data_IF_816061303889
#
_entry.id   IF_816061303889
#
_cell.length_a   1.000
_cell.length_b   1.000
_cell.length_c   1.000
_cell.angle_alpha   90.00
_cell.angle_beta   90.00
_cell.angle_gamma   90.00
#
_symmetry.space_group_name_H-M   'P 1'
#
loop_
_entity.id
_entity.type
_entity.pdbx_description
1 polymer ?
#
# COMPACT_ATOMS: atom_id res chain seq x y z
N UNK A 1 -1.36 4.19 -18.58
CA UNK A 1 -0.38 2.95 -19.03
C UNK A 1 -0.99 1.58 -17.97
N UNK A 2 -1.52 0.83 -19.10
CA UNK A 2 -2.73 -0.21 -18.31
C UNK A 2 -1.79 -1.14 -17.12
N UNK A 3 -2.24 -0.76 -16.53
CA UNK A 3 -1.83 -2.13 -14.82
C UNK A 3 -2.07 -3.16 -14.92
N UNK A 4 -1.41 -4.15 -14.20
CA UNK A 4 -1.15 -5.28 -13.82
C UNK A 4 -3.05 -6.46 -14.07
N UNK A 5 -3.26 -6.54 -14.93
CA UNK A 5 -4.91 -6.41 -15.31
C UNK A 5 -5.18 -7.73 -14.29
N UNK A 6 -4.88 -8.90 -14.14
CA UNK A 6 -4.93 -10.19 -13.28
C UNK A 6 -4.83 -9.96 -12.09
N UNK A 7 -4.18 -8.72 -11.35
CA UNK A 7 -4.03 -8.67 -9.90
C UNK A 7 -5.07 -9.36 -8.26
N UNK A 8 -6.38 -9.13 -9.15
CA UNK A 8 -7.08 -9.86 -8.12
C UNK A 8 -7.29 -11.75 -8.39
N UNK A 9 -6.51 -11.97 -9.67
CA UNK A 9 -6.16 -13.35 -9.23
C UNK A 9 -5.04 -14.18 -8.06
N UNK A 10 -4.56 -13.28 -7.46
CA UNK A 10 -3.33 -13.77 -7.10
C UNK A 10 -3.42 -13.34 -5.39
N UNK A 11 -3.07 -13.83 -4.70
CA UNK A 11 -2.69 -13.53 -3.30
C UNK A 11 -1.39 -12.73 -3.41
N UNK A 12 -1.44 -12.07 -1.76
CA UNK A 12 -0.26 -11.42 -1.69
C UNK A 12 1.22 -11.80 -1.90
N UNK A 13 0.84 -13.62 -1.93
CA UNK A 13 2.17 -14.65 -1.98
C UNK A 13 2.75 -14.82 -3.60
N UNK A 14 1.08 -15.01 -3.98
CA UNK A 14 1.53 -15.03 -5.22
C UNK A 14 1.38 -13.74 -6.24
N UNK A 15 1.37 -12.75 -5.89
CA UNK A 15 2.08 -11.15 -6.46
C UNK A 15 3.64 -11.36 -6.17
N UNK A 16 4.14 -11.60 -5.15
CA UNK A 16 5.55 -11.89 -4.70
C UNK A 16 6.14 -12.41 -5.70
N UNK A 17 5.20 -13.44 -6.06
CA UNK A 17 6.24 -14.30 -6.71
C UNK A 17 6.20 -13.96 -8.39
N UNK A 18 5.33 -13.30 -8.71
CA UNK A 18 5.01 -12.42 -9.93
C UNK A 18 6.35 -11.53 -9.94
N UNK A 19 6.76 -10.68 -8.83
CA UNK A 19 7.91 -10.00 -8.86
C UNK A 19 9.06 -10.41 -9.05
N UNK A 20 9.26 -11.54 -8.06
CA UNK A 20 10.36 -12.33 -7.91
C UNK A 20 10.89 -12.76 -9.21
N UNK A 21 9.69 -13.64 -10.37
CA UNK A 21 10.08 -14.20 -11.12
C UNK A 21 10.21 -13.12 -12.82
N UNK A 22 10.35 -11.94 -11.99
CA UNK A 22 10.29 -10.81 -13.36
C UNK A 22 9.17 -10.35 -14.27
N UNK A 23 7.63 -11.17 -13.53
CA UNK A 23 6.59 -11.05 -14.86
C UNK A 23 5.55 -10.30 -14.55
N UNK A 24 5.96 -9.24 -13.60
CA UNK A 24 5.74 -8.12 -13.07
C UNK A 24 6.49 -7.17 -12.12
N UNK A 25 6.90 -5.46 -11.92
CA UNK A 25 7.49 -4.77 -11.66
C UNK A 25 6.57 -4.86 -9.77
N UNK A 26 7.48 -4.49 -8.99
CA UNK A 26 6.81 -4.13 -8.01
C UNK A 26 6.37 -2.26 -8.01
N UNK A 27 6.48 -1.74 -9.26
CA UNK A 27 5.82 -0.25 -9.65
C UNK A 27 4.69 -0.69 -10.02
N UNK A 28 4.37 -1.75 -11.19
CA UNK A 28 3.30 -2.04 -12.43
C UNK A 28 2.80 -2.60 -10.68
N UNK A 29 2.86 -3.50 -10.41
CA UNK A 29 1.64 -3.64 -9.16
C UNK A 29 1.70 -2.45 -7.96
N UNK A 30 2.10 -1.75 -7.79
CA UNK A 30 1.56 -0.74 -6.93
C UNK A 30 0.79 0.45 -7.97
N UNK A 31 1.24 0.79 -9.22
CA UNK A 31 -0.12 1.58 -9.60
C UNK A 31 -1.38 1.00 -9.94
N UNK A 32 -1.18 -0.44 -10.26
CA UNK A 32 -2.60 -1.50 -9.99
C UNK A 32 -3.83 -0.97 -8.75
N UNK A 33 -2.85 -1.34 -7.81
CA UNK A 33 -2.83 -1.18 -6.55
C UNK A 33 -3.66 0.23 -6.39
N UNK A 34 -2.90 1.19 -6.74
CA UNK A 34 -3.51 2.65 -6.35
C UNK A 34 -4.78 2.85 -7.58
N UNK A 35 -4.49 2.37 -8.87
CA UNK A 35 -5.72 2.61 -10.22
C UNK A 35 -7.49 1.89 -9.10
N UNK A 36 -6.96 0.80 -8.25
CA UNK A 36 -7.88 -0.34 -7.96
C UNK A 36 -9.13 0.65 -6.58
N UNK A 37 -7.71 1.18 -6.04
CA UNK A 37 -8.28 1.95 -4.55
C UNK A 37 -8.78 3.27 -4.98
N UNK A 38 -8.47 3.93 -5.75
CA UNK A 38 -9.12 5.04 -6.48
C UNK A 38 -10.31 5.01 -7.16
N UNK A 39 -10.64 3.72 -7.99
CA UNK A 39 -11.96 3.37 -8.47
C UNK A 39 -12.74 3.57 -7.63
N UNK A 40 -12.85 2.14 -6.09
CA UNK A 40 -13.91 1.97 -5.19
C UNK A 40 -14.06 2.61 -3.53
N UNK A 41 -12.73 3.19 -3.80
CA UNK A 41 -12.82 4.14 -2.37
C UNK A 41 -13.54 5.27 -1.92
N UNK A 42 -14.18 6.09 -3.17
CA UNK A 42 -15.28 6.63 -3.32
C UNK A 42 -16.45 6.93 -2.67
N UNK A 43 -17.02 4.75 -2.90
CA UNK A 43 -17.79 4.27 -2.35
C UNK A 43 -17.82 3.82 -1.29
N UNK A 44 -16.51 3.37 -0.86
CA UNK A 44 -16.15 2.24 0.31
C UNK A 44 -15.69 3.50 1.90
N UNK A 45 -15.02 4.14 1.43
CA UNK A 45 -14.63 4.96 1.96
C UNK A 45 -13.49 4.08 3.10
N UNK A 46 -12.62 3.62 2.80
CA UNK A 46 -11.70 2.20 3.45
C UNK A 46 -10.17 3.15 3.44
N UNK A 47 -9.92 3.67 2.84
CA UNK A 47 -8.85 4.42 3.24
C UNK A 47 -8.89 5.54 3.19
N UNK A 48 -8.38 6.31 4.55
CA UNK A 48 -8.78 7.57 5.00
C UNK A 48 -7.64 8.22 4.89
N UNK A 49 -5.99 7.88 4.89
CA UNK A 49 -4.54 8.42 4.43
C UNK A 49 -4.18 8.13 3.37
N UNK A 50 -3.73 8.22 2.09
CA UNK A 50 -3.06 7.68 1.31
C UNK A 50 -1.50 8.05 1.08
N UNK A 51 -1.07 7.20 0.78
CA UNK A 51 0.58 7.43 1.01
C UNK A 51 1.65 6.97 -0.36
N UNK A 52 0.60 7.31 -1.10
CA UNK A 52 0.89 6.88 -3.00
C UNK A 52 2.34 7.21 -2.96
N UNK A 53 2.87 8.30 -2.77
CA UNK A 53 4.21 8.82 -3.19
C UNK A 53 5.21 8.53 -2.61
N UNK A 54 5.27 8.33 -0.95
CA UNK A 54 5.75 7.51 -0.30
C UNK A 54 5.78 5.81 -0.96
N UNK A 55 5.20 5.16 -1.10
CA UNK A 55 5.38 4.00 -1.67
C UNK A 55 5.66 4.09 -3.32
N UNK A 56 5.89 5.35 -4.10
CA UNK A 56 6.37 5.25 -4.91
C UNK A 56 8.01 5.11 -4.80
N UNK A 57 8.40 5.88 -3.72
CA UNK A 57 9.75 6.05 -3.15
C UNK A 57 10.10 5.15 -3.01
N UNK A 58 9.76 4.43 -1.79
CA UNK A 58 9.83 3.35 -1.40
C UNK A 58 10.02 2.56 -2.65
N UNK A 59 9.67 2.02 -3.37
CA UNK A 59 9.47 1.35 -4.83
C UNK A 59 11.06 2.04 -5.82
N UNK A 60 11.21 2.98 -5.58
CA UNK A 60 12.37 3.30 -6.41
C UNK A 60 13.56 3.40 -5.86
N UNK A 61 13.41 3.37 -4.83
CA UNK A 61 14.77 3.47 -3.56
C UNK A 61 15.02 1.62 -3.63
N UNK A 62 14.40 1.05 -3.81
CA UNK A 62 14.28 -0.24 -3.73
C UNK A 62 13.60 -0.87 -2.65
N UNK A 63 13.00 -2.13 -3.11
CA UNK A 63 12.45 -3.06 -2.15
C UNK A 63 12.99 -4.13 -1.25
N UNK A 64 12.88 -3.76 0.17
CA UNK A 64 13.40 -5.35 0.69
C UNK A 64 13.27 -6.89 0.42
N UNK A 65 14.55 -7.49 0.83
CA UNK A 65 13.95 -8.97 0.18
C UNK A 65 13.12 -9.63 1.02
N UNK A 66 12.30 -10.47 1.23
CA UNK A 66 11.29 -11.46 2.04
C UNK A 66 10.16 -12.02 1.12
N UNK A 67 9.43 -12.62 1.86
CA UNK A 67 8.38 -13.54 1.57
C UNK A 67 7.43 -12.42 0.76
N UNK A 68 7.03 -11.56 1.20
CA UNK A 68 6.35 -9.97 0.35
C UNK A 68 6.50 -9.02 -0.50
N UNK A 69 8.49 -9.17 -1.23
CA UNK A 69 8.95 -8.29 -1.69
C UNK A 69 8.13 -7.76 -3.02
N UNK A 70 7.40 -6.34 -2.89
CA UNK A 70 7.13 -5.71 -3.40
C UNK A 70 5.52 -5.42 -3.82
N UNK A 71 5.02 -6.66 -3.04
CA UNK A 71 3.54 -6.24 -2.72
C UNK A 71 3.03 -5.17 -2.03
N UNK A 72 2.27 -4.54 -2.36
CA UNK A 72 1.53 -3.39 -1.44
C UNK A 72 0.29 -3.71 -0.83
N UNK A 73 0.21 -2.98 0.05
CA UNK A 73 -0.36 -3.19 1.41
C UNK A 73 -1.12 -1.74 2.10
N UNK A 74 -2.71 -2.08 3.05
CA UNK A 74 -2.87 -1.12 3.43
C UNK A 74 -2.59 -1.01 4.95
N UNK A 75 -2.39 -0.53 5.31
CA UNK A 75 -1.90 -0.06 6.83
C UNK A 75 -3.31 0.77 7.72
N UNK A 76 -3.52 -0.38 8.21
CA UNK A 76 -4.80 0.02 9.60
C UNK A 76 -4.48 1.78 10.42
N UNK A 77 -5.66 2.35 10.48
CA UNK A 77 -5.12 3.54 11.17
C UNK A 77 -5.84 3.19 12.39
N UNK A 78 -5.73 2.51 13.07
CA UNK A 78 -6.11 1.68 14.59
C UNK A 78 -4.69 0.77 15.11
N UNK A 79 -4.22 1.72 15.93
CA UNK A 79 -3.14 0.84 16.63
C UNK A 79 -2.11 0.17 16.04
N UNK A 80 -1.78 0.80 14.66
CA UNK A 80 -0.75 0.34 13.55
C UNK A 80 -0.28 1.39 13.62
N UNK A 81 0.92 1.93 13.96
CA UNK A 81 2.29 3.31 13.55
C UNK A 81 2.98 2.95 12.34
N UNK A 82 3.01 4.27 11.67
CA UNK A 82 4.00 4.34 11.20
C UNK A 82 4.82 5.72 11.69
N UNK A 83 6.06 5.75 11.69
CA UNK A 83 6.31 6.63 12.43
C UNK A 83 6.20 8.46 11.21
N UNK A 84 5.97 9.16 11.60
CA UNK A 84 5.79 10.57 10.72
C UNK A 84 4.29 10.96 10.39
N UNK A 85 3.54 9.75 10.36
CA UNK A 85 2.02 10.12 10.04
C UNK A 85 0.97 10.20 11.12
N UNK A 86 0.28 10.39 10.70
CA UNK A 86 -1.58 10.76 11.47
C UNK A 86 -1.77 9.39 11.62
N UNK A 87 -2.19 9.26 12.87
CA UNK A 87 -2.89 8.26 13.21
C UNK A 87 -4.36 8.34 14.39
N UNK A 88 -5.33 8.38 13.71
CA UNK A 88 -6.33 8.53 14.89
C UNK A 88 -7.01 7.58 15.54
N UNK A 89 -7.08 6.74 15.31
CA UNK A 89 -7.77 5.54 15.90
C UNK A 89 -9.17 5.52 15.99
N UNK A 90 -9.93 6.39 14.95
CA UNK A 90 -11.16 6.27 14.73
C UNK A 90 -11.90 7.47 15.46
N UNK A 91 -11.13 8.08 16.69
CA UNK A 91 -11.34 9.34 17.13
C UNK A 91 -11.32 10.25 16.78
N UNK A 92 -12.02 11.25 17.41
CA UNK A 92 -11.47 13.14 17.44
C UNK A 92 -10.35 13.36 18.23
N UNK A 93 -10.78 12.50 19.87
CA UNK A 93 -9.40 12.46 20.19
C UNK A 93 -7.76 12.76 19.71
N UNK A 94 -7.30 12.16 18.96
CA UNK A 94 -6.67 11.38 18.52
C UNK A 94 -6.39 12.12 17.04
N UNK A 95 -7.42 13.30 16.35
CA UNK A 95 -6.88 14.07 15.43
C UNK A 95 -5.83 14.39 14.85
N UNK A 96 -5.04 14.80 15.95
CA UNK A 96 -3.92 15.76 15.48
C UNK A 96 -2.58 15.34 16.62
N UNK A 97 -2.89 13.45 16.25
CA UNK A 97 -2.03 12.87 16.73
C UNK A 97 -0.86 12.42 15.95
N UNK A 98 0.64 11.99 15.89
CA UNK A 98 1.38 11.62 14.98
C UNK A 98 2.33 10.51 15.62
N UNK A 99 2.38 9.96 14.71
CA UNK A 99 3.37 8.64 15.24
C UNK A 99 4.45 9.41 15.23
N UNK A 100 5.50 8.42 16.41
CA UNK A 100 7.06 8.99 16.61
C UNK A 100 7.88 7.76 16.21
N UNK A 101 7.46 6.40 15.94
CA UNK A 101 7.66 5.36 15.10
C UNK A 101 7.20 4.03 14.69
N UNK A 102 7.70 3.44 14.50
CA UNK A 102 6.79 2.06 13.55
C UNK A 102 6.40 1.09 14.97
#
# INVERSE_FOLDING_TARGET
MAGFAQYDEYDGLGLAALVRDGEVSAGELLEEAIARTERVNGRLNAVVHTWYDEAREAVATGVPQGPFAGVPFLLKNLDIAMAGTPMSNGSGAWRDHVCDSD
#
